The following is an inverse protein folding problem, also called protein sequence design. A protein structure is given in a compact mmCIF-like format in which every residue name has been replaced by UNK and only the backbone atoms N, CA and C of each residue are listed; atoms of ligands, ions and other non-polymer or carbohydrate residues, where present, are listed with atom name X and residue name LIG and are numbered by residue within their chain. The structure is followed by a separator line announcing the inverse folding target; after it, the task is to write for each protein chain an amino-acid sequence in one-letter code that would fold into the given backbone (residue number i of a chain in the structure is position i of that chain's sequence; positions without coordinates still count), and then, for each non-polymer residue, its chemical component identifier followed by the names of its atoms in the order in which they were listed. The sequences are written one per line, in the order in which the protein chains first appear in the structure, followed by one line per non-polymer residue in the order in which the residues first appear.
data_IF_466136832363
#
_entry.id   IF_466136832363
#
_cell.length_a   1.000
_cell.length_b   1.000
_cell.length_c   1.000
_cell.angle_alpha   90.00
_cell.angle_beta   90.00
_cell.angle_gamma   90.00
#
_symmetry.space_group_name_H-M   'P 1'
#
loop_
_entity.id
_entity.type
_entity.pdbx_description
1 polymer ?
#
# COMPACT_ATOMS: atom_id res chain seq x y z
N UNK A 1 20.66 -11.45 20.29
CA UNK A 1 19.39 -11.74 19.04
C UNK A 1 19.34 -11.11 18.35
N UNK A 2 19.90 -11.00 16.64
CA UNK A 2 19.49 -10.05 16.11
C UNK A 2 18.19 -10.19 14.72
N UNK A 3 17.50 -9.28 15.29
CA UNK A 3 15.80 -9.02 14.80
C UNK A 3 16.09 -8.58 13.10
N UNK A 4 15.39 -9.75 12.88
CA UNK A 4 15.76 -9.33 11.02
C UNK A 4 14.08 -8.52 10.40
N UNK A 5 14.41 -7.60 10.37
CA UNK A 5 13.12 -6.61 9.73
C UNK A 5 11.76 -7.62 8.83
N UNK A 6 12.72 -8.36 7.64
CA UNK A 6 12.39 -9.14 6.75
C UNK A 6 11.20 -9.90 7.27
N UNK A 7 11.71 -10.89 8.01
CA UNK A 7 10.70 -11.52 8.79
C UNK A 7 9.61 -10.99 9.65
N UNK A 8 9.18 -10.08 9.45
CA UNK A 8 7.88 -9.22 10.40
C UNK A 8 7.67 -8.64 9.57
N UNK A 9 8.20 -8.09 8.49
CA UNK A 9 7.22 -7.17 7.27
C UNK A 9 7.01 -7.96 6.15
N UNK A 10 7.20 -9.37 5.62
CA UNK A 10 7.26 -10.07 4.43
C UNK A 10 6.44 -11.35 5.05
N UNK A 11 5.53 -11.26 4.66
CA UNK A 11 4.98 -12.57 4.58
C UNK A 11 5.29 -13.83 3.74
N UNK A 12 4.89 -12.99 2.14
CA UNK A 12 5.24 -13.66 0.72
C UNK A 12 5.91 -13.19 0.04
N UNK A 13 7.64 -13.78 0.20
CA UNK A 13 8.95 -12.95 -0.45
C UNK A 13 8.54 -12.45 -1.91
N UNK A 14 7.87 -13.77 -2.79
CA UNK A 14 8.04 -13.50 -3.80
C UNK A 14 6.62 -12.46 -4.54
N UNK A 15 5.76 -12.53 -3.19
CA UNK A 15 4.43 -11.45 -4.09
C UNK A 15 4.64 -10.59 -2.94
N UNK A 16 5.78 -9.81 -2.71
CA UNK A 16 6.17 -8.79 -1.83
C UNK A 16 6.97 -7.64 -2.47
N UNK A 17 6.96 -6.28 -2.39
CA UNK A 17 7.64 -5.34 -3.19
C UNK A 17 7.53 -4.12 -2.63
N UNK A 18 8.55 -3.10 -2.45
CA UNK A 18 8.57 -1.70 -1.24
C UNK A 18 8.17 -0.85 -2.89
N UNK A 19 7.86 0.08 -2.13
CA UNK A 19 7.45 1.23 -2.65
C UNK A 19 7.67 2.52 -1.75
N UNK A 20 8.61 3.55 -2.53
CA UNK A 20 8.83 4.73 -2.27
C UNK A 20 8.12 5.70 -2.49
N UNK A 21 6.67 6.39 -1.18
CA UNK A 21 5.86 7.23 -1.77
C UNK A 21 6.64 8.48 -2.66
N UNK A 22 5.58 9.17 -3.39
CA UNK A 22 5.77 10.59 -3.90
C UNK A 22 4.97 10.83 -3.81
N UNK A 23 4.46 12.40 -3.36
CA UNK A 23 3.79 13.60 -3.15
C UNK A 23 2.52 13.41 -1.62
N UNK A 24 1.82 13.83 -1.54
CA UNK A 24 1.25 14.17 -0.14
C UNK A 24 -0.32 13.67 -0.53
N UNK A 25 -0.73 12.69 -1.08
CA UNK A 25 -1.95 12.39 -1.18
C UNK A 25 -2.89 11.60 -0.45
N UNK A 26 -1.60 11.25 0.76
CA UNK A 26 -2.15 9.73 1.59
C UNK A 26 -1.84 10.62 3.40
N UNK A 27 -1.41 12.05 3.44
CA UNK A 27 -1.02 12.65 4.50
C UNK A 27 -1.46 12.25 6.08
N UNK A 28 -3.20 12.04 5.32
CA UNK A 28 -4.13 12.02 6.26
C UNK A 28 -4.14 10.53 6.93
N UNK A 29 -3.44 9.24 6.52
CA UNK A 29 -3.21 7.73 6.31
C UNK A 29 -2.10 8.35 7.02
N UNK A 30 -1.32 9.19 7.34
CA UNK A 30 -0.08 9.01 8.13
C UNK A 30 1.00 8.53 7.03
N UNK A 31 1.04 8.71 5.64
CA UNK A 31 1.88 8.16 4.58
C UNK A 31 2.40 9.19 4.04
N UNK A 32 3.24 9.66 4.04
CA UNK A 32 3.85 10.80 4.04
C UNK A 32 5.07 10.97 2.67
N UNK A 33 5.60 11.98 1.80
CA UNK A 33 6.76 12.05 1.05
C UNK A 33 7.75 11.30 1.27
N UNK A 34 8.56 10.36 0.88
CA UNK A 34 9.50 9.25 1.00
C UNK A 34 9.60 8.26 1.95
N UNK A 35 8.35 8.01 2.46
CA UNK A 35 8.35 7.08 3.13
C UNK A 35 8.21 5.28 2.09
N UNK A 36 8.49 4.73 2.72
CA UNK A 36 8.54 2.93 2.44
C UNK A 36 7.19 2.25 2.62
N UNK A 37 6.70 1.69 1.42
CA UNK A 37 5.94 0.54 1.84
C UNK A 37 6.34 -0.56 1.61
N UNK A 38 5.41 -1.61 2.01
CA UNK A 38 5.88 -2.78 1.70
C UNK A 38 4.27 -3.18 1.68
N UNK A 39 4.44 -3.53 0.29
CA UNK A 39 2.98 -3.77 -0.10
C UNK A 39 3.16 -5.44 -0.58
N UNK A 40 1.75 -6.33 -0.28
CA UNK A 40 2.02 -7.56 -0.41
C UNK A 40 0.31 -7.82 -1.79
N UNK A 41 0.85 -8.42 -2.83
CA UNK A 41 0.11 -8.51 -3.93
C UNK A 41 -0.61 -10.14 -4.30
N UNK A 42 -0.23 -11.06 -3.17
CA UNK A 42 -0.92 -12.00 -3.49
C UNK A 42 -2.59 -12.50 -1.83
N UNK A 43 -2.97 -10.58 -1.25
CA UNK A 43 -3.86 -10.51 -0.91
C UNK A 43 -4.56 -10.01 -1.82
N UNK A 44 -6.08 -10.24 -1.37
CA UNK A 44 -6.96 -9.17 -1.85
C UNK A 44 -7.59 -8.18 -0.87
N UNK A 45 -7.77 -6.66 -1.20
CA UNK A 45 -7.85 -5.83 -0.85
C UNK A 45 -9.59 -6.10 -0.58
N UNK A 46 -9.65 -5.19 0.95
CA UNK A 46 -10.69 -5.39 1.26
C UNK A 46 -11.71 -3.53 1.88
N UNK A 47 -12.55 -3.50 1.98
CA UNK A 47 -13.21 -2.61 2.31
C UNK A 47 -11.91 -1.59 3.26
N UNK A 48 -11.64 -0.06 3.06
CA UNK A 48 -10.67 0.11 4.03
C UNK A 48 -9.61 0.32 3.71
N UNK A 49 -9.03 -0.76 2.98
CA UNK A 49 -7.41 -0.94 2.53
C UNK A 49 -7.00 0.07 2.14
N UNK A 50 -5.30 0.35 2.20
CA UNK A 50 -5.01 1.09 1.67
C UNK A 50 -4.17 0.24 0.45
N UNK A 51 -4.70 0.79 -0.47
CA UNK A 51 -3.96 -0.31 -1.47
C UNK A 51 -2.97 0.80 -2.75
N UNK A 52 -2.05 0.23 -3.35
CA UNK A 52 -1.49 0.52 -4.82
C UNK A 52 -2.40 0.12 -5.79
N UNK A 53 -2.92 1.04 -6.52
CA UNK A 53 -3.57 1.11 -7.55
C UNK A 53 -3.03 1.16 -9.16
N UNK A 54 -3.55 1.00 -10.29
CA UNK A 54 -3.09 1.60 -11.42
C UNK A 54 -3.88 2.59 -12.21
N UNK A 55 -4.00 3.60 -12.31
CA UNK A 55 -4.93 4.24 -12.57
C UNK A 55 -4.38 4.91 -14.16
N UNK A 56 -4.88 5.09 -15.27
CA UNK A 56 -4.33 5.51 -16.23
C UNK A 56 -3.06 5.15 -16.44
N UNK A 57 -2.05 4.18 -16.27
CA UNK A 57 -1.30 3.32 -16.27
C UNK A 57 -0.19 4.70 -15.24
N UNK A 58 -0.95 5.21 -14.55
CA UNK A 58 -0.30 5.37 -13.22
C UNK A 58 -0.32 4.72 -11.80
N UNK A 59 1.07 4.28 -11.00
CA UNK A 59 0.75 3.71 -9.77
C UNK A 59 0.31 5.15 -8.59
N UNK A 60 -0.25 4.83 -7.74
CA UNK A 60 -1.51 5.58 -6.82
C UNK A 60 -1.56 5.32 -5.67
N UNK A 61 -1.20 5.60 -4.32
CA UNK A 61 -1.41 5.36 -3.14
C UNK A 61 -2.83 5.42 -3.03
N UNK A 62 -3.52 4.61 -2.66
CA UNK A 62 -5.33 5.41 -1.96
C UNK A 62 -6.02 4.49 -1.53
N UNK A 63 -7.17 5.03 -0.46
CA UNK A 63 -7.84 4.02 0.11
C UNK A 63 -9.06 3.48 -0.75
N UNK A 64 -9.29 2.03 -1.01
CA UNK A 64 -10.15 1.65 -1.20
C UNK A 64 -11.37 1.83 -0.24
N UNK A 65 -12.55 2.19 -1.67
CA UNK A 65 -13.69 2.09 -0.76
C UNK A 65 -14.82 1.49 -1.22
N UNK A 66 -15.10 0.04 -1.20
CA UNK A 66 -16.11 -0.65 -1.80
C UNK A 66 -17.47 -0.34 -1.63
N UNK A 67 -17.70 0.78 -0.82
CA UNK A 67 -19.51 1.10 -0.30
C UNK A 67 -19.54 2.40 0.21
N UNK A 68 -20.62 3.13 -0.46
CA UNK A 68 -22.12 2.27 -0.96
C UNK A 68 -22.06 2.39 -2.56
N UNK A 69 -20.53 3.59 -3.08
CA UNK A 69 -20.18 2.98 -4.31
C UNK A 69 -18.99 2.85 -4.22
N UNK A 70 -18.03 1.91 -4.95
CA UNK A 70 -16.43 1.60 -5.41
C UNK A 70 -15.78 3.00 -5.42
N UNK A 71 -15.03 3.29 -4.69
CA UNK A 71 -13.93 4.55 -5.64
C UNK A 71 -12.66 4.56 -4.60
N UNK A 72 -11.66 5.18 -4.95
CA UNK A 72 -10.40 5.62 -4.14
C UNK A 72 -10.40 6.52 -3.68
N UNK A 73 -9.76 6.81 -2.69
CA UNK A 73 -9.66 8.01 -2.01
C UNK A 73 -8.46 8.58 -1.33
#
# INVERSE_FOLDING_TARGET
KRQNLHEYCVRHPSATYFLRVSGSSMEDGRIHDGDVLVVDRSLTASHGSIVVACIHNEFTVKRLLLRPRPCLM
#
